data_IF_612588867194
#
_entry.id   IF_612588867194
#
_cell.length_a   1.000
_cell.length_b   1.000
_cell.length_c   1.000
_cell.angle_alpha   90.00
_cell.angle_beta   90.00
_cell.angle_gamma   90.00
#
_symmetry.space_group_name_H-M   'P 1'
#
loop_
_entity.id
_entity.type
_entity.pdbx_description
1 polymer ?
#
# COMPACT_ATOMS: atom_id res chain seq x y z
N UNK A 1 12.34 -8.70 13.27
CA UNK A 1 12.34 -9.92 13.92
C UNK A 1 13.10 -10.93 13.02
N UNK A 2 13.04 -11.04 11.95
CA UNK A 2 14.00 -11.77 11.10
C UNK A 2 15.04 -11.02 10.61
N UNK A 3 15.78 -9.72 10.38
CA UNK A 3 16.73 -9.07 10.06
C UNK A 3 17.55 -9.23 11.40
N UNK A 4 17.18 -9.28 12.66
CA UNK A 4 17.75 -9.89 13.84
C UNK A 4 17.85 -10.93 13.94
N UNK A 5 17.33 -11.68 13.58
CA UNK A 5 17.48 -13.66 14.07
C UNK A 5 18.17 -14.11 12.74
N UNK A 6 18.44 -13.33 11.51
CA UNK A 6 19.33 -13.91 10.16
C UNK A 6 19.34 -12.63 9.61
N UNK A 7 20.51 -12.08 10.26
CA UNK A 7 21.06 -10.53 9.21
C UNK A 7 21.57 -11.04 8.06
N UNK A 8 21.44 -12.51 7.17
CA UNK A 8 22.13 -13.05 6.00
C UNK A 8 21.34 -12.69 4.94
N UNK A 9 19.45 -12.54 5.67
CA UNK A 9 18.36 -12.16 4.84
C UNK A 9 18.73 -10.69 4.30
N UNK A 10 19.19 -9.69 4.29
CA UNK A 10 19.54 -8.72 4.09
C UNK A 10 20.25 -8.39 2.16
N UNK A 11 20.87 -9.49 2.95
CA UNK A 11 21.75 -9.68 1.17
C UNK A 11 21.09 -11.04 0.11
N UNK A 12 20.02 -11.30 0.96
CA UNK A 12 19.32 -12.21 -0.18
C UNK A 12 18.15 -11.80 -0.68
N UNK A 13 17.67 -10.72 -0.12
CA UNK A 13 16.67 -9.91 -0.62
C UNK A 13 16.95 -8.96 -1.66
N UNK A 14 16.40 -9.01 -2.71
CA UNK A 14 16.62 -8.46 -4.08
C UNK A 14 16.16 -7.00 -3.81
N UNK A 15 14.70 -6.30 -3.26
CA UNK A 15 14.21 -5.39 -2.98
C UNK A 15 13.27 -6.03 -1.81
N UNK A 16 12.57 -4.79 -1.37
CA UNK A 16 11.59 -4.69 -0.41
C UNK A 16 10.69 -3.95 -0.85
N UNK A 17 9.41 -3.91 -1.46
CA UNK A 17 8.27 -2.83 -1.62
C UNK A 17 6.64 -3.20 -0.89
N UNK A 18 6.81 -1.26 0.05
CA UNK A 18 6.40 -1.67 1.18
C UNK A 18 5.22 -0.25 1.91
N UNK A 19 3.93 -1.17 1.42
CA UNK A 19 2.57 -0.35 1.62
C UNK A 19 2.94 0.34 2.77
N UNK A 20 2.82 1.68 3.02
CA UNK A 20 2.95 2.19 4.50
C UNK A 20 3.51 3.37 4.71
N UNK A 21 2.81 4.33 5.34
CA UNK A 21 3.80 5.73 5.35
C UNK A 21 2.67 6.85 4.81
N UNK A 22 3.01 8.08 5.34
CA UNK A 22 2.35 9.38 4.58
C UNK A 22 3.81 10.06 4.85
N UNK A 23 4.22 10.70 3.65
CA UNK A 23 5.34 11.34 3.69
C UNK A 23 4.72 13.53 3.43
N UNK A 24 3.75 13.24 2.66
CA UNK A 24 3.02 14.70 2.39
C UNK A 24 1.52 14.24 2.75
N UNK A 25 1.10 13.19 2.79
CA UNK A 25 -0.78 13.49 3.02
C UNK A 25 -0.20 13.08 4.99
N UNK A 26 -1.82 13.23 5.18
CA UNK A 26 -1.70 13.41 6.71
C UNK A 26 -2.26 11.05 6.71
N UNK A 27 -1.57 11.11 8.05
CA UNK A 27 -1.85 9.70 8.45
C UNK A 27 -3.55 9.38 8.49
N UNK A 28 -3.86 8.16 8.55
CA UNK A 28 -5.08 7.54 9.00
C UNK A 28 -5.27 6.56 10.08
N UNK A 29 -4.60 6.43 10.72
CA UNK A 29 -4.74 5.96 12.40
C UNK A 29 -4.63 7.12 13.27
N UNK A 30 -3.64 8.04 13.11
CA UNK A 30 -3.72 9.40 13.67
C UNK A 30 -3.15 10.32 12.39
N UNK A 31 -3.58 11.88 12.82
CA UNK A 31 -3.37 13.16 12.10
C UNK A 31 -1.63 12.52 11.14
N UNK A 32 -0.79 12.10 12.07
CA UNK A 32 0.67 12.36 11.77
C UNK A 32 1.15 10.84 11.10
N UNK A 33 0.42 10.06 11.54
CA UNK A 33 0.92 8.40 11.38
C UNK A 33 0.32 7.76 10.19
N UNK A 34 0.78 7.04 9.34
CA UNK A 34 -0.39 5.74 8.71
C UNK A 34 -0.22 4.53 9.71
N UNK A 35 -1.34 3.54 9.06
CA UNK A 35 -1.91 2.74 10.35
C UNK A 35 -0.93 1.31 10.38
N UNK A 36 -0.54 1.18 9.16
CA UNK A 36 1.18 0.12 8.82
C UNK A 36 2.10 0.24 9.96
N UNK A 37 2.74 1.74 9.57
CA UNK A 37 4.02 2.18 10.25
C UNK A 37 3.58 2.32 11.91
N UNK A 38 2.31 2.93 12.30
CA UNK A 38 1.69 3.41 13.32
C UNK A 38 1.54 2.42 14.37
N UNK A 39 1.64 0.81 13.88
CA UNK A 39 1.73 -0.47 14.81
C UNK A 39 2.71 -0.74 15.23
N UNK A 40 3.80 -0.57 14.80
CA UNK A 40 5.47 -0.59 14.99
C UNK A 40 6.30 0.10 14.75
N UNK A 41 6.31 1.33 14.78
CA UNK A 41 7.24 2.09 14.35
C UNK A 41 8.51 1.87 14.59
N UNK A 42 8.72 0.91 15.77
CA UNK A 42 10.52 0.55 15.67
C UNK A 42 10.71 -0.38 15.23
N UNK A 43 9.65 -1.27 14.59
CA UNK A 43 9.94 -2.06 13.53
C UNK A 43 10.07 -2.04 12.20
N UNK A 44 9.51 -0.81 12.05
CA UNK A 44 9.64 -0.19 10.21
C UNK A 44 10.97 1.13 10.45
N UNK A 45 11.54 1.87 11.51
CA UNK A 45 12.57 2.45 11.49
C UNK A 45 13.68 1.59 11.57
N UNK A 46 13.78 0.16 12.06
CA UNK A 46 14.73 -0.46 11.87
C UNK A 46 14.61 -1.42 10.53
N UNK A 47 13.85 -1.49 9.57
CA UNK A 47 13.39 -2.06 8.25
C UNK A 47 14.23 -1.09 7.18
N UNK A 48 13.49 0.10 7.48
CA UNK A 48 14.43 1.35 6.47
C UNK A 48 15.78 1.43 6.77
N UNK A 49 16.15 1.07 7.74
CA UNK A 49 17.74 1.39 8.40
C UNK A 49 18.71 -0.27 7.82
N UNK A 50 17.82 -1.40 7.11
CA UNK A 50 18.59 -1.92 7.35
C UNK A 50 19.81 -2.61 6.13
N UNK A 51 19.52 -1.46 5.11
CA UNK A 51 20.14 -1.51 4.08
C UNK A 51 19.91 -2.39 2.75
N UNK A 52 18.50 -2.77 3.02
CA UNK A 52 17.81 -3.18 1.84
C UNK A 52 17.15 -2.65 0.88
N UNK A 53 17.16 -2.20 -0.80
CA UNK A 53 16.62 -2.12 -1.32
C UNK A 53 15.38 -1.57 -1.04
N UNK A 54 14.77 -0.37 -0.85
CA UNK A 54 13.09 -0.32 -0.58
C UNK A 54 12.62 0.67 -1.44
N UNK A 55 11.44 0.10 -1.68
CA UNK A 55 10.59 1.29 -2.62
C UNK A 55 9.18 1.62 -1.22
N UNK A 56 8.97 2.26 -1.06
CA UNK A 56 7.56 2.84 -0.26
C UNK A 56 6.96 3.35 -0.81
N UNK A 57 6.13 2.40 -0.30
CA UNK A 57 4.36 3.31 -1.64
C UNK A 57 3.38 3.89 -0.39
N UNK A 58 3.76 5.36 0.10
CA UNK A 58 2.79 5.89 1.20
C UNK A 58 1.29 6.70 0.78
N UNK A 59 0.70 6.79 1.94
CA UNK A 59 -0.47 7.11 1.19
C UNK A 59 -0.88 8.02 0.39
N UNK A 60 0.45 8.53 -0.05
CA UNK A 60 0.65 9.95 -0.97
C UNK A 60 -0.08 9.16 -2.39
N UNK A 61 0.24 8.43 -2.76
CA UNK A 61 -0.06 7.55 -4.13
C UNK A 61 -1.42 6.30 -3.58
N UNK A 62 -1.42 5.72 -3.07
CA UNK A 62 -2.85 5.15 -2.89
C UNK A 62 -3.87 5.50 -2.44
N UNK A 63 -4.50 6.55 -1.64
CA UNK A 63 -5.25 7.66 -1.77
C UNK A 63 -5.91 7.79 -2.99
N UNK A 64 -4.84 7.92 -3.89
CA UNK A 64 -5.46 8.55 -5.17
C UNK A 64 -5.96 7.20 -6.11
N UNK A 65 -5.94 5.77 -5.55
CA UNK A 65 -5.82 4.83 -6.55
C UNK A 65 -7.66 4.23 -5.06
N UNK A 66 -8.62 4.95 -5.72
CA UNK A 66 -9.71 4.71 -5.34
C UNK A 66 -10.96 3.66 -6.31
N UNK A 67 -11.29 2.50 -5.48
CA UNK A 67 -11.95 1.26 -6.59
C UNK A 67 -13.75 2.14 -6.24
N UNK A 68 -14.28 2.49 -7.61
CA UNK A 68 -15.70 3.38 -6.84
C UNK A 68 -16.81 2.35 -6.54
N UNK A 69 -17.65 2.47 -6.18
CA UNK A 69 -18.81 1.57 -6.11
C UNK A 69 -19.47 1.24 -7.39
N UNK A 70 -19.15 1.70 -8.66
CA UNK A 70 -19.38 1.55 -10.30
C UNK A 70 -18.42 0.47 -10.60
N UNK A 71 -17.54 0.69 -10.12
CA UNK A 71 -16.67 -0.61 -10.48
C UNK A 71 -16.46 -1.80 -10.06
N UNK A 72 -17.04 -1.59 -8.42
CA UNK A 72 -17.85 -3.25 -7.69
C UNK A 72 -19.19 -3.78 -9.03
N UNK A 73 -19.83 -3.27 -9.00
CA UNK A 73 -21.12 -3.08 -9.87
C UNK A 73 -20.38 -3.61 -11.17
N UNK A 74 -19.45 -3.38 -11.52
CA UNK A 74 -18.75 -3.94 -13.26
C UNK A 74 -18.66 -5.45 -12.68
N UNK A 75 -17.62 -5.39 -11.33
CA UNK A 75 -17.23 -6.81 -11.01
C UNK A 75 -18.39 -7.73 -10.81
N UNK A 76 -19.19 -7.26 -10.35
CA UNK A 76 -20.72 -8.41 -9.73
C UNK A 76 -21.57 -8.66 -11.46
N UNK A 77 -21.44 -8.14 -12.41
CA UNK A 77 -21.75 -8.80 -13.84
C UNK A 77 -21.28 -9.63 -14.02
N UNK A 78 -20.33 -10.56 -12.74
CA UNK A 78 -19.47 -11.83 -13.27
C UNK A 78 -20.15 -12.45 -11.97
N UNK A 79 -20.88 -13.40 -12.23
CA UNK A 79 -21.63 -14.02 -11.06
C UNK A 79 -20.34 -15.15 -10.34
N UNK A 80 -19.96 -14.91 -9.63
CA UNK A 80 -18.70 -15.78 -9.36
C UNK A 80 -18.31 -15.67 -7.50
N UNK A 81 -18.03 -16.30 -6.72
CA UNK A 81 -17.43 -16.48 -5.30
C UNK A 81 -16.30 -15.43 -5.13
N UNK A 82 -15.98 -14.93 -6.33
CA UNK A 82 -14.63 -14.12 -6.05
C UNK A 82 -15.11 -12.78 -6.02
N UNK A 83 -15.99 -12.52 -6.69
CA UNK A 83 -16.77 -11.15 -6.98
C UNK A 83 -17.47 -10.99 -6.02
N UNK A 84 -18.37 -11.86 -5.13
CA UNK A 84 -19.09 -12.02 -3.86
C UNK A 84 -18.12 -11.30 -2.78
N UNK A 85 -16.98 -11.89 -2.60
CA UNK A 85 -16.26 -11.89 -1.50
C UNK A 85 -15.56 -10.30 -2.01
N UNK A 86 -15.42 -10.04 -3.21
CA UNK A 86 -14.49 -8.32 -3.27
C UNK A 86 -16.17 -7.64 -2.64
N UNK A 87 -16.98 -7.85 -2.97
CA UNK A 87 -18.65 -6.93 -2.98
C UNK A 87 -18.44 -6.96 -1.15
N UNK A 88 -18.30 -8.12 -0.70
CA UNK A 88 -18.53 -7.95 1.31
C UNK A 88 -18.07 -6.92 1.50
N UNK A 89 -16.56 -7.81 0.99
CA UNK A 89 -14.92 -7.17 2.04
C UNK A 89 -15.06 -5.27 1.31
N UNK A 90 -15.24 -4.86 0.42
CA UNK A 90 -14.94 -3.64 0.33
C UNK A 90 -16.12 -2.82 0.64
N UNK A 91 -17.56 -3.49 0.54
CA UNK A 91 -18.33 -2.66 1.36
C UNK A 91 -18.14 -1.39 2.77
N UNK A 92 -17.99 -2.77 3.46
CA UNK A 92 -17.80 -1.97 5.42
C UNK A 92 -16.62 -0.77 5.09
N UNK A 93 -15.46 -1.62 4.06
CA UNK A 93 -14.76 -0.29 3.92
C UNK A 93 -15.13 0.89 3.41
N UNK A 94 -15.75 0.78 2.04
CA UNK A 94 -16.40 2.12 1.15
C UNK A 94 -16.88 2.87 2.48
N UNK A 95 -18.12 2.15 3.17
CA UNK A 95 -18.57 3.12 4.33
C UNK A 95 -17.90 3.36 5.27
N UNK A 96 -16.82 2.91 5.59
CA UNK A 96 -15.77 3.66 6.33
C UNK A 96 -15.20 4.93 5.71
N UNK A 97 -14.78 4.61 4.24
CA UNK A 97 -14.26 5.55 3.90
C UNK A 97 -15.09 7.11 3.79
N UNK A 98 -16.30 6.81 3.54
CA UNK A 98 -17.23 7.99 3.49
C UNK A 98 -17.81 8.79 4.71
N UNK A 99 -17.70 7.79 5.96
CA UNK A 99 -18.11 8.45 6.87
C UNK A 99 -16.68 9.13 7.55
N UNK A 100 -15.75 8.57 7.59
CA UNK A 100 -14.67 9.01 7.96
C UNK A 100 -13.69 10.09 7.26
N UNK A 101 -13.89 9.80 6.09
CA UNK A 101 -12.73 10.76 4.97
C UNK A 101 -13.45 11.23 4.24
N UNK A 102 -14.70 11.38 3.84
CA UNK A 102 -15.44 11.75 3.03
C UNK A 102 -14.87 11.34 0.91
N UNK A 103 -14.74 9.81 1.23
CA UNK A 103 -13.74 9.39 -0.01
C UNK A 103 -15.54 8.84 -0.56
N UNK A 104 -15.53 8.65 -2.00
CA UNK A 104 -16.71 7.54 -2.78
C UNK A 104 -16.18 6.91 -2.74
N UNK A 105 -15.87 5.59 -2.25
CA UNK A 105 -15.09 4.23 -2.24
C UNK A 105 -14.50 4.18 -1.99
N UNK A 106 -13.25 3.25 -1.83
CA UNK A 106 -12.32 2.91 -1.01
C UNK A 106 -11.00 2.84 -1.36
N UNK A 107 -9.55 3.30 -0.87
CA UNK A 107 -8.54 3.29 -1.27
C UNK A 107 -7.42 1.88 -1.69
N UNK A 108 -7.18 1.42 -2.75
CA UNK A 108 -6.62 0.57 -3.09
C UNK A 108 -5.10 0.16 -2.58
N UNK A 109 -4.99 0.16 -1.22
CA UNK A 109 -3.29 0.76 -0.62
C UNK A 109 -2.70 -1.24 -0.97
N UNK A 110 -2.49 -1.91 -0.51
CA UNK A 110 -1.76 -3.16 -0.92
C UNK A 110 -1.89 -3.76 -1.86
N UNK A 111 -2.77 -3.99 -2.84
CA UNK A 111 -2.73 -4.46 -4.15
C UNK A 111 -2.05 -3.57 -5.23
N UNK A 112 -2.09 -1.98 -4.94
CA UNK A 112 -0.93 -0.97 -5.55
C UNK A 112 0.27 -1.20 -5.28
N UNK A 113 0.66 -1.84 -3.90
CA UNK A 113 2.04 -1.75 -3.09
C UNK A 113 2.37 -3.73 -4.25
N UNK A 114 1.82 -4.20 -4.27
CA UNK A 114 2.06 -5.59 -4.79
C UNK A 114 2.25 -5.38 -6.46
N UNK A 115 1.30 -4.45 -6.89
CA UNK A 115 1.17 -4.47 -8.29
C UNK A 115 2.68 -3.83 -8.77
N UNK A 116 3.31 -2.35 -8.07
CA UNK A 116 4.55 -2.01 -8.03
C UNK A 116 5.66 -3.09 -8.26
N UNK A 117 5.81 -4.13 -7.68
CA UNK A 117 6.75 -4.98 -7.73
C UNK A 117 7.20 -5.67 -8.63
N UNK A 118 6.07 -5.23 -10.32
CA UNK A 118 5.90 -6.29 -11.42
C UNK A 118 5.57 -4.93 -12.14
N UNK A 119 5.21 -4.18 -12.36
CA UNK A 119 4.60 -2.93 -12.58
C UNK A 119 5.17 -1.76 -12.50
N UNK A 120 6.83 -1.09 -11.66
CA UNK A 120 7.15 -0.19 -10.99
C UNK A 120 6.50 1.27 -11.96
N UNK A 121 6.57 0.92 -13.53
CA UNK A 121 6.30 2.36 -14.25
C UNK A 121 4.81 3.11 -14.29
N UNK A 122 3.87 2.35 -13.06
CA UNK A 122 2.85 2.67 -12.71
C UNK A 122 2.52 3.93 -11.63
N UNK A 123 4.23 4.24 -11.35
CA UNK A 123 4.68 4.93 -10.45
C UNK A 123 5.45 6.15 -10.98
N UNK A 124 5.67 7.27 -10.24
CA UNK A 124 6.96 7.92 -10.48
C UNK A 124 7.78 7.97 -8.83
N UNK A 125 8.51 7.89 -8.75
CA UNK A 125 9.60 7.88 -7.50
C UNK A 125 10.87 8.84 -7.87
N UNK A 126 11.36 9.71 -6.12
CA UNK A 126 12.15 10.13 -6.19
C UNK A 126 13.09 9.10 -4.59
N UNK A 127 14.13 9.26 -4.65
CA UNK A 127 15.01 8.77 -3.66
C UNK A 127 15.13 10.15 -2.65
N UNK A 128 15.00 9.86 -1.36
CA UNK A 128 15.17 9.96 -0.46
C UNK A 128 15.76 9.50 0.71
N UNK A 129 15.69 10.27 1.67
CA UNK A 129 16.40 9.95 3.33
C UNK A 129 14.58 10.08 3.89
N UNK A 130 14.38 8.73 4.46
CA UNK A 130 13.14 8.33 4.56
C UNK A 130 13.53 7.60 6.49
N UNK A 131 12.76 8.46 7.34
CA UNK A 131 12.50 7.38 8.65
C UNK A 131 11.46 7.58 9.37
N UNK A 132 11.49 7.05 10.44
CA UNK A 132 10.08 7.15 11.38
C UNK A 132 10.17 7.51 12.71
N UNK A 133 9.24 8.44 12.98
CA UNK A 133 9.43 9.28 14.91
C UNK A 133 9.19 7.52 15.55
N UNK A 134 10.00 7.48 16.24
CA UNK A 134 9.92 6.51 17.42
C UNK A 134 9.87 7.39 18.86
N UNK A 135 9.54 8.63 19.14
CA UNK A 135 10.26 9.43 20.43
C UNK A 135 9.06 9.08 21.53
N UNK A 136 7.81 8.58 21.17
CA UNK A 136 7.09 8.25 21.78
C UNK A 136 5.70 9.25 22.19
N UNK A 137 6.01 10.73 21.60
CA UNK A 137 5.12 11.77 21.60
C UNK A 137 3.87 11.56 20.51
N UNK A 138 3.01 12.87 20.44
CA UNK A 138 2.32 12.96 19.46
C UNK A 138 2.45 12.40 18.16
N UNK A 139 3.68 12.62 17.72
CA UNK A 139 3.90 12.35 16.64
C UNK A 139 4.40 10.87 16.29
N UNK A 140 4.61 10.25 16.93
CA UNK A 140 5.00 8.18 16.98
C UNK A 140 4.16 7.76 16.01
N UNK A 141 5.29 7.37 14.97
CA UNK A 141 4.96 6.40 13.75
C UNK A 141 4.56 7.43 12.65
N UNK A 142 5.11 8.35 12.76
CA UNK A 142 5.12 9.42 11.70
C UNK A 142 5.89 9.53 10.63
N UNK A 143 6.15 9.01 9.05
CA UNK A 143 6.48 8.48 8.50
C UNK A 143 7.43 10.17 8.01
N UNK A 144 8.90 10.59 8.12
CA UNK A 144 8.77 11.45 6.82
C UNK A 144 9.99 10.98 6.12
N UNK A 145 9.88 12.05 4.64
CA UNK A 145 11.23 12.14 3.87
C UNK A 145 11.74 13.31 3.97
N UNK A 146 13.34 13.22 3.68
CA UNK A 146 13.73 14.37 3.38
C UNK A 146 13.94 15.21 2.42
N UNK A 147 13.12 15.94 2.01
CA UNK A 147 12.68 16.68 0.54
C UNK A 147 13.91 17.71 0.17
N UNK A 148 14.58 18.23 1.30
CA UNK A 148 15.14 19.13 1.31
C UNK A 148 16.93 18.93 1.95
N UNK A 149 16.96 17.62 2.17
CA UNK A 149 18.15 17.15 2.39
C UNK A 149 18.58 18.09 4.10
N UNK A 150 18.07 18.39 4.78
CA UNK A 150 18.25 19.23 5.91
C UNK A 150 19.10 18.01 6.60
N UNK A 151 18.63 16.94 6.90
CA UNK A 151 19.72 15.61 7.75
C UNK A 151 21.33 15.85 7.12
N UNK A 152 21.29 15.90 5.96
CA UNK A 152 22.15 15.39 4.97
C UNK A 152 23.36 13.89 5.11
N UNK A 153 21.72 13.25 5.03
CA UNK A 153 21.75 11.98 5.11
C UNK A 153 21.74 11.24 3.50
N UNK A 154 23.02 10.12 3.64
CA UNK A 154 22.14 9.71 2.11
C UNK A 154 20.84 8.81 1.69
N UNK A 155 20.19 9.29 0.69
CA UNK A 155 18.98 8.36 0.41
C UNK A 155 18.80 7.11 0.69
N UNK A 156 17.94 6.71 1.76
CA UNK A 156 17.83 5.38 1.87
C UNK A 156 16.88 4.10 1.28
N UNK A 157 16.02 5.10 0.51
CA UNK A 157 14.82 4.39 0.26
C UNK A 157 13.83 5.38 -1.53
N UNK A 158 13.61 4.71 -1.89
CA UNK A 158 12.95 4.96 -3.19
C UNK A 158 11.43 5.52 -2.82
N UNK A 159 10.75 6.38 -3.07
CA UNK A 159 9.59 6.96 -2.77
C UNK A 159 8.74 7.03 -3.71
N UNK A 160 7.25 6.22 -3.48
CA UNK A 160 6.49 6.54 -4.94
C UNK A 160 5.67 8.38 -4.13
N UNK A 161 5.53 9.07 -5.56
CA UNK A 161 4.93 10.16 -5.14
C UNK A 161 4.00 10.47 -6.15
N UNK A 162 3.97 10.04 -7.36
CA UNK A 162 3.02 9.91 -8.39
C UNK A 162 2.42 8.80 -8.91
N UNK A 163 1.68 8.59 -9.05
CA UNK A 163 0.71 7.17 -9.54
C UNK A 163 -0.31 7.62 -10.67
N UNK A 164 -0.31 6.87 -11.54
CA UNK A 164 -1.29 6.61 -12.96
C UNK A 164 -2.67 5.83 -12.47
N UNK A 165 -3.56 6.72 -11.67
CA UNK A 165 -4.74 6.22 -10.61
C UNK A 165 -5.61 4.97 -11.37
N UNK A 166 -5.75 5.37 -12.74
CA UNK A 166 -7.03 4.79 -13.56
C UNK A 166 -6.61 3.78 -14.28
N UNK A 167 -5.17 3.61 -14.53
CA UNK A 167 -4.25 2.54 -15.27
C UNK A 167 -4.45 1.21 -14.52
N UNK A 168 -3.75 1.79 -12.79
CA UNK A 168 -3.86 0.96 -11.64
C UNK A 168 -4.95 0.11 -11.71
N UNK A 169 -6.48 0.80 -11.52
CA UNK A 169 -7.70 0.45 -11.21
C UNK A 169 -8.25 -0.85 -12.08
N UNK A 170 -8.00 -0.35 -13.45
CA UNK A 170 -8.11 -1.29 -14.87
C UNK A 170 -7.79 -2.24 -14.70
N UNK A 171 -6.29 -2.22 -14.44
CA UNK A 171 -5.44 -3.65 -14.02
C UNK A 171 -5.83 -4.49 -13.08
N UNK A 172 -6.10 -3.57 -11.81
CA UNK A 172 -6.74 -4.66 -10.69
C UNK A 172 -8.13 -5.37 -11.00
N UNK A 173 -9.48 -4.41 -11.66
CA UNK A 173 -10.51 -5.31 -12.33
C UNK A 173 -10.36 -6.05 -13.11
N UNK A 174 -9.20 -6.13 -14.30
CA UNK A 174 -9.12 -7.09 -15.15
C UNK A 174 -8.69 -8.06 -14.87
N UNK A 175 -7.92 -8.37 -13.59
CA UNK A 175 -7.13 -9.36 -13.04
C UNK A 175 -8.13 -10.15 -12.28
N UNK A 176 -9.20 -9.26 -11.32
CA UNK A 176 -10.17 -9.29 -10.65
C UNK A 176 -11.41 -10.55 -11.92
N UNK A 177 -11.64 -9.53 -12.71
CA UNK A 177 -12.48 -10.37 -13.83
C UNK A 177 -11.90 -11.55 -14.23
N UNK A 178 -10.92 -12.02 -14.29
CA UNK A 178 -10.02 -12.84 -15.45
C UNK A 178 -10.33 -14.25 -14.60
N UNK A 179 -9.75 -13.64 -12.55
CA UNK A 179 -9.42 -14.71 -12.00
C UNK A 179 -11.24 -15.60 -11.44
N UNK A 180 -12.39 -14.25 -11.81
CA UNK A 180 -13.61 -14.62 -11.60
C UNK A 180 -14.52 -15.38 -12.61
N UNK A 181 -14.09 -15.44 -13.85
CA UNK A 181 -14.01 -16.27 -14.77
C UNK A 181 -13.20 -17.79 -14.86
N UNK A 182 -11.97 -17.92 -14.69
CA UNK A 182 -11.38 -19.11 -14.13
C UNK A 182 -12.02 -19.93 -13.21
N UNK A 183 -12.18 -19.30 -12.11
CA UNK A 183 -12.87 -19.99 -11.03
C UNK A 183 -14.71 -20.66 -10.99
N UNK A 184 -15.42 -19.84 -12.36
CA UNK A 184 -16.50 -20.31 -12.38
C UNK A 184 -16.19 -21.80 -13.63
N UNK A 185 -15.47 -22.10 -13.99
CA UNK A 185 -14.98 -23.11 -15.09
C UNK A 185 -14.35 -24.46 -13.90
N UNK A 186 -14.43 -24.36 -12.93
CA UNK A 186 -13.74 -25.11 -12.18
C UNK A 186 -14.93 -25.35 -10.94
N UNK A 187 -15.58 -26.80 -11.17
CA UNK A 187 -16.78 -27.31 -9.73
C UNK A 187 -15.75 -27.51 -8.78
N UNK A 188 -15.99 -26.73 -7.81
CA UNK A 188 -15.97 -27.12 -6.56
C UNK A 188 -16.24 -28.18 -5.80
N UNK A 189 -15.47 -29.46 -5.90
CA UNK A 189 -16.05 -30.64 -5.33
C UNK A 189 -16.20 -30.17 -4.21
N UNK A 190 -17.32 -31.17 -2.99
CA UNK A 190 -17.61 -30.74 -2.24
C UNK A 190 -16.64 -31.73 -1.20
N UNK A 191 -15.83 -31.19 -0.59
CA UNK A 191 -15.38 -32.24 0.43
C UNK A 191 -15.75 -32.75 2.04
#
# INVERSE_FOLDING_TARGET
VAIRKEPRIVKALKEIVIMGGAVRHQGNSTPMAEFNVHVDPHAAHMVFHAGIPTTLVPLDVTYQCILTPADVQRLKKIASPITTFIDDSTRFYMEFHDDYQHIEGCAINDPLALALAFMPELCTYEEHYVDVDISGGVSMGNTFADFYKHYKKPANMKVALGVRPRDFIELFLERIERLAQLGSQTPIEPH
#
